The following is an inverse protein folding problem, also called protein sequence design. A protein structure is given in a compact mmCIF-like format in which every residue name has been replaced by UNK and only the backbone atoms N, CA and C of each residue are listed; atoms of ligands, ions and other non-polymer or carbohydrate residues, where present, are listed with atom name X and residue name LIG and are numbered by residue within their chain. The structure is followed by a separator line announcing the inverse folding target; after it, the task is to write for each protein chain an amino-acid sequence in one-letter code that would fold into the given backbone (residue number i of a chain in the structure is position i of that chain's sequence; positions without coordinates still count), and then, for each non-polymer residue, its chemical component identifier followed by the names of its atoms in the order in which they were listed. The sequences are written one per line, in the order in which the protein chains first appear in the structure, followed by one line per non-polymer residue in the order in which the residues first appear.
data_IF_929220606598
#
_entry.id   IF_929220606598
#
_cell.length_a   1.000
_cell.length_b   1.000
_cell.length_c   1.000
_cell.angle_alpha   90.00
_cell.angle_beta   90.00
_cell.angle_gamma   90.00
#
_symmetry.space_group_name_H-M   'P 1'
#
loop_
_entity.id
_entity.type
_entity.pdbx_description
1 polymer ?
#
# COMPACT_ATOMS: atom_id res chain seq x y z
N UNK A 1 10.13 5.55 -5.12
CA UNK A 1 9.53 5.38 -4.41
C UNK A 1 8.31 5.94 -3.98
N UNK A 2 7.19 5.15 -3.66
CA UNK A 2 5.64 5.99 -3.40
C UNK A 2 5.62 5.86 -2.18
N UNK A 3 6.34 6.86 -1.25
CA UNK A 3 5.72 6.74 0.37
C UNK A 3 4.87 7.17 0.91
N UNK A 4 3.99 7.96 0.17
CA UNK A 4 2.73 9.35 0.61
C UNK A 4 1.36 9.24 -0.45
N UNK A 5 1.50 8.73 -1.78
CA UNK A 5 0.29 9.32 -2.36
C UNK A 5 -0.81 8.25 -2.40
N UNK A 6 -1.10 7.28 -2.04
CA UNK A 6 -1.92 5.79 -2.17
C UNK A 6 -2.95 5.87 -0.66
N UNK A 7 -2.24 6.92 0.31
CA UNK A 7 -2.82 6.82 1.84
C UNK A 7 -3.80 7.99 1.52
N UNK A 8 -3.31 8.78 1.44
CA UNK A 8 -4.73 10.20 0.88
C UNK A 8 -5.42 9.86 0.09
N UNK A 9 -5.42 9.47 -1.11
CA UNK A 9 -6.10 8.73 -2.24
C UNK A 9 -7.21 7.46 -1.34
N UNK A 10 -6.17 6.93 -0.80
CA UNK A 10 -7.09 6.08 0.12
C UNK A 10 -8.27 6.30 0.97
N UNK A 11 -7.65 7.62 2.04
CA UNK A 11 -8.55 8.15 2.97
C UNK A 11 -9.37 9.01 2.30
N UNK A 12 -9.69 9.90 1.50
CA UNK A 12 -10.65 10.84 0.76
C UNK A 12 -11.65 9.54 -0.15
N UNK A 13 -11.34 8.69 -0.54
CA UNK A 13 -12.21 7.46 -1.10
C UNK A 13 -12.84 7.02 0.16
N UNK A 14 -12.75 6.91 1.44
CA UNK A 14 -13.10 6.21 2.09
C UNK A 14 -13.74 7.09 3.40
N UNK A 15 -13.40 7.97 3.46
CA UNK A 15 -14.33 9.32 4.43
C UNK A 15 -14.98 9.78 4.01
N UNK A 16 -15.09 10.22 2.04
CA UNK A 16 -15.69 10.89 1.44
C UNK A 16 -15.92 12.58 1.42
N UNK A 17 -14.79 13.19 2.04
CA UNK A 17 -13.94 14.25 2.92
C UNK A 17 -13.04 14.11 1.74
N UNK A 18 -12.83 15.76 0.83
CA UNK A 18 -11.80 16.32 0.51
C UNK A 18 -11.43 17.16 1.90
N UNK A 19 -10.14 17.01 2.21
CA UNK A 19 -9.95 17.81 3.30
C UNK A 19 -9.65 19.58 2.93
N UNK A 20 -10.67 20.06 2.99
CA UNK A 20 -10.71 21.47 2.83
C UNK A 20 -9.80 22.17 4.36
N UNK A 21 -8.65 22.21 3.92
CA UNK A 21 -8.03 23.03 4.81
C UNK A 21 -6.35 23.38 4.54
N UNK A 22 -6.17 24.53 4.12
CA UNK A 22 -4.62 24.65 3.63
C UNK A 22 -3.00 24.75 4.51
N UNK A 23 -2.80 23.16 4.85
CA UNK A 23 -1.39 22.89 5.22
C UNK A 23 -1.40 21.95 3.65
N UNK A 24 -0.50 22.41 2.50
CA UNK A 24 -0.65 21.57 1.16
C UNK A 24 -0.72 20.35 1.61
N UNK A 25 -1.17 19.58 0.99
CA UNK A 25 -1.53 17.98 1.33
C UNK A 25 0.30 17.20 1.17
N UNK A 26 0.49 16.80 1.75
CA UNK A 26 1.73 15.77 1.71
C UNK A 26 1.36 14.55 0.67
N UNK A 27 1.19 15.24 -0.70
CA UNK A 27 0.70 13.72 -1.61
C UNK A 27 1.17 12.90 -2.05
N UNK A 28 3.06 13.41 -2.06
CA UNK A 28 3.96 13.31 -2.99
C UNK A 28 5.50 12.90 -1.94
N UNK A 29 6.38 12.06 -2.19
CA UNK A 29 7.63 12.43 -1.68
C UNK A 29 8.33 13.59 -1.70
N UNK A 30 7.88 14.04 -2.99
CA UNK A 30 8.69 15.39 -3.31
C UNK A 30 8.06 16.53 -3.04
N UNK A 31 6.89 16.43 -2.00
CA UNK A 31 5.83 17.36 -1.39
C UNK A 31 6.24 17.39 -0.15
N UNK A 32 6.14 16.01 0.44
CA UNK A 32 7.29 15.83 1.56
C UNK A 32 8.48 16.22 1.72
N UNK A 33 9.66 15.86 1.28
CA UNK A 33 10.58 16.63 1.23
C UNK A 33 10.69 18.62 1.34
N UNK A 34 9.84 19.05 0.17
CA UNK A 34 9.39 20.57 0.52
C UNK A 34 9.43 21.03 1.47
N UNK A 35 8.43 20.28 2.67
CA UNK A 35 7.87 20.55 3.48
C UNK A 35 8.65 20.50 4.39
N UNK A 36 9.67 19.73 4.84
CA UNK A 36 10.71 19.40 5.62
C UNK A 36 12.09 20.18 5.69
N UNK A 37 12.18 20.15 4.19
CA UNK A 37 13.09 21.51 4.01
C UNK A 37 12.65 22.96 4.28
N UNK A 38 11.46 23.46 4.30
CA UNK A 38 10.93 24.32 4.77
C UNK A 38 11.04 24.35 6.73
N UNK A 39 11.31 23.20 7.28
CA UNK A 39 11.15 23.31 8.75
C UNK A 39 9.83 22.72 9.72
N UNK A 40 8.94 22.10 8.43
CA UNK A 40 7.90 21.19 8.73
C UNK A 40 8.53 19.95 9.76
N UNK A 41 7.40 19.84 10.95
CA UNK A 41 7.39 19.27 12.08
C UNK A 41 6.50 17.77 11.49
N UNK A 42 7.09 17.05 10.39
CA UNK A 42 6.68 15.58 10.16
C UNK A 42 6.66 14.40 11.33
N UNK A 43 5.35 13.91 11.59
CA UNK A 43 5.49 12.62 12.32
C UNK A 43 5.12 11.59 11.42
N UNK A 44 6.29 10.48 11.51
CA UNK A 44 6.15 9.23 10.82
C UNK A 44 5.42 8.13 11.53
N UNK A 45 5.13 6.87 10.64
CA UNK A 45 4.65 5.60 11.57
C UNK A 45 5.03 4.68 10.19
N UNK A 46 6.67 4.31 10.98
CA UNK A 46 6.83 3.48 10.41
C UNK A 46 5.96 1.67 10.13
N UNK A 47 6.13 1.29 9.32
CA UNK A 47 5.79 -0.08 9.51
C UNK A 47 6.33 -1.15 8.41
N UNK A 48 6.25 -2.58 9.05
CA UNK A 48 6.85 -4.01 8.55
C UNK A 48 6.12 -4.68 8.71
N UNK A 49 6.01 -6.22 7.99
CA UNK A 49 5.44 -7.35 8.12
C UNK A 49 4.11 -7.50 7.76
N UNK A 50 3.66 -8.43 8.22
CA UNK A 50 2.06 -8.79 7.91
C UNK A 50 1.41 -9.36 9.04
N UNK A 51 1.93 -9.92 10.17
CA UNK A 51 1.30 -10.54 11.13
C UNK A 51 0.54 -10.13 12.03
N UNK A 52 -0.38 -10.39 12.53
CA UNK A 52 -1.39 -9.52 13.83
C UNK A 52 -0.93 -10.26 14.87
N UNK A 53 -1.09 -9.25 15.74
CA UNK A 53 -0.33 -9.39 16.80
C UNK A 53 -0.43 -10.09 17.98
N UNK A 54 0.36 -11.08 18.80
CA UNK A 54 0.00 -12.67 19.67
C UNK A 54 -1.28 -12.40 20.18
N UNK A 55 -2.12 -11.79 20.44
CA UNK A 55 -3.25 -11.62 21.07
C UNK A 55 -4.30 -11.30 19.59
N UNK A 56 -3.84 -11.19 18.32
CA UNK A 56 -4.90 -11.06 17.15
C UNK A 56 -5.12 -9.64 17.05
N UNK A 57 -4.45 -8.60 18.13
CA UNK A 57 -4.90 -7.70 17.60
C UNK A 57 -4.31 -6.64 15.95
N UNK A 58 -5.20 -5.93 15.99
CA UNK A 58 -4.71 -4.80 15.02
C UNK A 58 -3.21 -4.32 15.26
N UNK A 59 -2.45 -4.19 14.44
CA UNK A 59 -1.17 -3.02 14.74
C UNK A 59 -0.64 -2.43 13.24
N UNK A 60 0.14 -1.75 13.58
CA UNK A 60 0.44 -0.87 12.19
C UNK A 60 1.27 -1.74 10.56
N UNK A 61 1.28 -3.52 10.98
CA UNK A 61 1.72 -4.57 10.13
C UNK A 61 0.07 -4.56 9.49
N UNK A 62 -0.73 -4.52 9.94
CA UNK A 62 -2.17 -3.92 8.80
C UNK A 62 -2.01 -2.79 7.97
N UNK A 63 -1.36 -2.45 7.77
CA UNK A 63 -0.78 -1.59 6.60
C UNK A 63 -0.25 -2.26 5.58
N UNK A 64 0.61 -3.38 5.58
CA UNK A 64 1.08 -3.91 4.70
C UNK A 64 -0.01 -4.73 3.80
N UNK A 65 0.33 -4.37 2.32
CA UNK A 65 -0.60 -5.34 1.31
C UNK A 65 -0.63 -6.77 1.47
N UNK A 66 0.25 -7.16 2.24
CA UNK A 66 0.14 -8.67 2.91
C UNK A 66 -0.36 -9.01 4.08
N UNK A 67 -1.32 -8.43 4.83
CA UNK A 67 -1.79 -7.94 5.79
C UNK A 67 -3.04 -9.19 5.53
N UNK A 68 -3.38 -9.99 6.58
CA UNK A 68 -4.53 -10.76 5.45
C UNK A 68 -5.73 -10.17 5.96
N UNK A 69 -6.42 -9.63 5.15
CA UNK A 69 -8.07 -8.59 4.93
C UNK A 69 -8.49 -9.05 3.70
N UNK A 70 -9.34 -10.34 3.97
CA UNK A 70 -10.43 -10.58 2.52
C UNK A 70 -11.32 -9.36 2.17
N UNK A 71 -11.42 -9.28 0.73
CA UNK A 71 -12.27 -8.46 0.04
C UNK A 71 -13.04 -9.46 -1.03
N UNK A 72 -14.28 -8.63 -1.42
CA UNK A 72 -14.59 -9.44 -2.93
C UNK A 72 -14.97 -8.10 -3.72
N UNK A 73 -14.84 -8.32 -5.06
CA UNK A 73 -15.07 -7.30 -5.60
C UNK A 73 -15.79 -8.02 -7.22
N UNK A 74 -16.86 -7.56 -7.60
CA UNK A 74 -17.39 -8.39 -8.74
C UNK A 74 -17.51 -9.72 -8.50
N UNK A 75 -17.99 -10.38 -7.55
CA UNK A 75 -17.98 -11.88 -7.36
C UNK A 75 -17.00 -12.77 -7.04
N UNK A 76 -14.93 -11.94 -7.61
CA UNK A 76 -14.10 -12.26 -7.23
C UNK A 76 -13.29 -12.16 -5.76
N UNK A 77 -12.90 -13.25 -4.89
CA UNK A 77 -12.34 -12.58 -3.71
C UNK A 77 -11.31 -12.57 -3.68
N UNK A 78 -10.05 -11.92 -3.15
CA UNK A 78 -8.60 -11.72 -2.59
C UNK A 78 -8.83 -11.80 -1.41
N UNK A 79 -7.75 -12.67 -1.11
CA UNK A 79 -6.94 -13.10 0.71
C UNK A 79 -6.55 -11.60 0.83
N UNK A 80 -5.58 -11.32 0.15
CA UNK A 80 -5.21 -9.84 0.43
C UNK A 80 -4.60 -8.83 -0.52
N UNK A 81 -4.40 -7.62 -0.11
CA UNK A 81 -3.59 -6.89 -1.10
C UNK A 81 -3.24 -6.66 -2.44
N UNK A 82 -2.11 -7.53 -1.68
CA UNK A 82 -1.49 -8.41 -2.94
C UNK A 82 -1.87 -9.13 -4.14
N UNK A 83 -2.74 -9.63 -3.60
CA UNK A 83 -3.58 -10.66 -4.78
C UNK A 83 -4.31 -9.83 -5.60
N UNK A 84 -4.83 -8.93 -5.34
CA UNK A 84 -5.60 -7.67 -6.15
C UNK A 84 -4.29 -6.86 -6.67
N UNK A 85 -3.37 -6.53 -6.44
CA UNK A 85 -2.83 -6.12 -6.72
C UNK A 85 -2.02 -6.95 -8.32
N UNK A 86 -1.61 -8.00 -7.79
CA UNK A 86 -1.03 -8.92 -8.64
C UNK A 86 -1.93 -9.51 -9.80
N UNK A 87 -3.15 -9.74 -9.61
CA UNK A 87 -4.20 -9.73 -10.35
C UNK A 87 -4.91 -8.64 -11.35
N UNK A 88 -4.73 -7.68 -10.97
CA UNK A 88 -4.96 -6.38 -11.67
C UNK A 88 -3.64 -6.06 -12.84
N UNK A 89 -2.64 -6.58 -12.22
CA UNK A 89 -1.17 -6.74 -13.25
C UNK A 89 -1.56 -7.84 -14.00
N UNK A 90 -1.85 -8.89 -14.02
CA UNK A 90 -2.35 -9.89 -14.90
C UNK A 90 -3.12 -9.58 -16.10
N UNK A 91 -4.71 -8.85 -15.25
CA UNK A 91 -5.72 -8.19 -16.15
C UNK A 91 -5.31 -6.72 -17.26
N UNK A 92 -4.43 -6.37 -16.87
CA UNK A 92 -3.73 -5.36 -17.70
C UNK A 92 -2.79 -5.85 -19.02
N UNK A 93 -2.05 -6.69 -18.77
CA UNK A 93 -1.44 -7.56 -19.64
C UNK A 93 -2.23 -8.64 -20.48
N UNK A 94 -3.51 -8.88 -20.34
CA UNK A 94 -4.36 -9.77 -20.79
C UNK A 94 -3.72 -11.41 -20.72
N UNK A 95 -3.04 -12.15 -19.52
CA UNK A 95 -2.68 -12.92 -19.07
C UNK A 95 -3.72 -13.93 -17.75
N UNK A 96 -4.47 -14.48 -18.50
CA UNK A 96 -5.44 -15.13 -17.77
C UNK A 96 -4.69 -16.33 -17.02
N UNK A 97 -3.85 -17.17 -17.60
CA UNK A 97 -3.05 -18.30 -17.16
C UNK A 97 -2.54 -17.32 -15.34
N UNK A 98 -1.56 -16.36 -15.78
CA UNK A 98 -1.51 -15.51 -14.13
C UNK A 98 -2.43 -15.32 -13.56
N UNK A 99 -3.81 -14.52 -14.15
CA UNK A 99 -4.66 -14.37 -13.41
C UNK A 99 -5.09 -15.62 -12.40
N UNK A 100 -4.91 -16.84 -13.39
CA UNK A 100 -5.86 -17.81 -12.40
C UNK A 100 -4.99 -18.40 -11.45
N UNK A 101 -3.37 -18.44 -11.84
CA UNK A 101 -2.33 -19.00 -10.81
C UNK A 101 -2.32 -17.51 -9.41
N UNK A 102 -2.88 -16.31 -9.66
CA UNK A 102 -2.83 -15.16 -8.83
C UNK A 102 -4.06 -15.58 -7.86
N UNK A 103 -5.17 -15.62 -8.22
CA UNK A 103 -6.53 -15.88 -7.52
C UNK A 103 -6.50 -17.53 -6.92
N UNK A 104 -5.70 -18.78 -7.08
CA UNK A 104 -5.19 -20.16 -6.45
C UNK A 104 -4.43 -19.46 -5.35
N UNK A 105 -3.65 -18.89 -5.43
CA UNK A 105 -2.73 -18.54 -4.34
C UNK A 105 -3.25 -18.40 -2.91
N UNK A 106 -2.36 -19.27 -2.07
CA UNK A 106 -2.96 -19.58 -0.77
C UNK A 106 -1.84 -18.22 0.35
N UNK A 107 -0.86 -17.93 -0.35
CA UNK A 107 -0.18 -17.09 0.21
C UNK A 107 0.68 -16.02 -0.58
N UNK A 108 0.54 -14.77 -0.24
CA UNK A 108 0.64 -13.36 -1.08
C UNK A 108 2.41 -13.23 -1.91
N UNK A 109 3.00 -14.42 -0.96
CA UNK A 109 4.53 -14.91 -1.58
C UNK A 109 3.91 -15.47 -3.04
N UNK A 110 3.16 -16.63 -3.13
CA UNK A 110 2.85 -17.21 -4.42
C UNK A 110 2.20 -15.58 -5.51
N UNK A 111 1.12 -15.27 -4.92
CA UNK A 111 0.45 -14.74 -5.57
C UNK A 111 1.55 -13.28 -6.59
N UNK A 112 2.59 -12.77 -5.31
CA UNK A 112 3.41 -11.79 -5.83
C UNK A 112 4.96 -13.04 -7.09
N UNK A 113 4.73 -14.34 -6.56
CA UNK A 113 5.45 -14.71 -7.83
C UNK A 113 4.56 -15.05 -8.68
N UNK A 114 3.52 -15.36 -9.01
CA UNK A 114 2.94 -15.41 -10.44
C UNK A 114 2.73 -14.07 -10.92
N UNK A 115 2.70 -13.25 -10.57
CA UNK A 115 2.29 -11.52 -10.96
C UNK A 115 3.80 -11.43 -11.55
N UNK A 116 4.74 -11.53 -11.36
CA UNK A 116 6.51 -11.71 -11.86
C UNK A 116 6.69 -12.10 -13.13
N UNK A 117 5.73 -13.68 -13.30
CA UNK A 117 5.44 -14.27 -14.59
C UNK A 117 4.85 -13.75 -15.77
N UNK A 118 3.79 -12.91 -15.39
CA UNK A 118 2.81 -11.86 -16.46
C UNK A 118 3.38 -12.21 -17.56
N UNK A 119 2.94 -12.61 -18.29
CA UNK A 119 3.46 -12.52 -20.03
C UNK A 119 3.13 -10.82 -20.67
N UNK A 120 3.72 -10.74 -21.47
CA UNK A 120 3.04 -9.26 -22.11
C UNK A 120 3.82 -7.90 -21.50
N UNK A 121 4.54 -8.44 -20.22
CA UNK A 121 4.93 -7.09 -19.41
C UNK A 121 5.45 -6.19 -20.10
N UNK A 122 5.22 -4.91 -19.79
CA UNK A 122 5.68 -3.68 -19.63
C UNK A 122 5.86 -3.04 -18.88
N UNK A 123 7.39 -2.52 -18.38
CA UNK A 123 7.23 -1.96 -17.02
C UNK A 123 6.99 -0.45 -17.45
N UNK A 124 6.70 0.38 -18.10
CA UNK A 124 6.14 1.90 -18.64
C UNK A 124 4.70 1.75 -18.41
N UNK A 125 3.94 0.78 -19.29
CA UNK A 125 2.53 0.57 -18.90
C UNK A 125 2.33 0.65 -17.48
N UNK A 126 3.14 -0.29 -16.56
CA UNK A 126 3.33 -0.87 -15.08
C UNK A 126 3.04 0.51 -14.40
N UNK A 127 4.54 1.11 -14.77
CA UNK A 127 4.59 2.26 -14.04
C UNK A 127 3.58 3.39 -14.10
N UNK A 128 2.64 3.47 -15.12
CA UNK A 128 1.71 4.46 -14.95
C UNK A 128 0.05 4.00 -14.43
N UNK A 129 -0.09 2.45 -14.36
CA UNK A 129 -1.30 2.05 -14.12
C UNK A 129 -1.06 1.77 -12.70
N UNK A 130 0.13 1.15 -12.34
CA UNK A 130 0.27 0.17 -11.17
C UNK A 130 -0.70 1.21 -9.87
N UNK A 131 -0.22 2.74 -10.06
CA UNK A 131 -0.76 3.28 -7.98
C UNK A 131 -2.23 3.46 -8.42
N UNK A 132 -3.17 3.43 -9.25
CA UNK A 132 -4.31 3.37 -9.19
C UNK A 132 -5.26 2.19 -8.93
N UNK A 133 -4.23 1.20 -9.32
CA UNK A 133 -4.75 -0.27 -8.90
C UNK A 133 -4.09 -0.87 -7.02
N UNK A 134 -3.14 -0.31 -6.94
CA UNK A 134 -3.28 -0.89 -4.99
C UNK A 134 -3.70 0.52 -4.71
N UNK A 135 -3.98 1.33 -5.22
CA UNK A 135 -5.03 2.57 -4.16
C UNK A 135 -6.74 2.07 -4.25
N UNK A 136 -6.64 1.26 -5.45
CA UNK A 136 -8.43 0.79 -5.27
C UNK A 136 -8.30 -0.55 -4.59
N UNK A 137 -7.60 -1.44 -4.51
CA UNK A 137 -6.98 -2.77 -3.54
C UNK A 137 -6.91 -2.31 -2.25
N UNK A 138 -6.03 -1.03 -1.64
CA UNK A 138 -5.99 -0.95 -0.33
C UNK A 138 -7.78 -0.30 -0.21
N UNK A 139 -8.14 0.50 -0.75
CA UNK A 139 -9.54 1.07 -0.41
C UNK A 139 -10.67 0.02 -0.01
N UNK A 140 -10.71 -0.98 -0.89
CA UNK A 140 -11.43 -2.22 -0.38
C UNK A 140 -10.92 -3.15 0.63
N UNK A 141 -9.49 -3.27 0.71
CA UNK A 141 -9.34 -3.74 2.18
C UNK A 141 -9.66 -2.90 3.72
N UNK A 142 -9.70 -1.94 3.64
CA UNK A 142 -9.68 -0.61 4.66
C UNK A 142 -11.46 -0.73 4.68
N UNK A 143 -12.14 -0.77 3.86
CA UNK A 143 -13.57 -0.66 3.55
C UNK A 143 -14.24 -2.26 4.15
N UNK A 144 -13.74 -3.50 3.90
CA UNK A 144 -13.98 -4.58 4.33
C UNK A 144 -13.94 -4.86 5.65
N UNK A 145 -12.82 -4.25 6.07
CA UNK A 145 -12.43 -4.92 8.05
C UNK A 145 -12.86 -3.40 8.83
N UNK A 146 -13.45 -3.42 9.79
CA UNK A 146 -13.72 -2.13 10.96
C UNK A 146 -12.59 -1.63 11.76
N UNK A 147 -11.94 -2.82 11.86
CA UNK A 147 -10.84 -2.68 12.81
C UNK A 147 -9.27 -2.80 12.25
N UNK A 148 -9.23 -3.20 10.86
CA UNK A 148 -8.06 -2.37 9.94
C UNK A 148 -8.70 -0.58 9.40
N UNK A 149 -9.76 -0.55 9.59
CA UNK A 149 -10.19 0.78 8.80
C UNK A 149 -10.05 1.60 10.06
N UNK A 150 -9.71 1.18 10.82
CA UNK A 150 -9.99 2.03 12.54
C UNK A 150 -8.83 2.11 12.59
N UNK A 151 -7.68 1.30 12.43
CA UNK A 151 -6.33 1.74 12.91
C UNK A 151 -6.12 2.70 11.96
N UNK A 152 -5.89 2.07 10.34
CA UNK A 152 -5.93 3.76 9.41
C UNK A 152 -6.15 4.75 9.71
N UNK A 153 -7.40 4.98 9.97
CA UNK A 153 -8.35 6.49 10.39
C UNK A 153 -7.61 7.05 11.89
N UNK A 154 -6.98 6.22 12.45
CA UNK A 154 -6.38 6.33 14.35
C UNK A 154 -4.72 6.73 14.23
N UNK A 155 -4.39 6.76 12.84
CA UNK A 155 -3.01 7.27 12.18
C UNK A 155 -3.15 8.92 11.98
N UNK A 156 -3.83 9.58 12.09
CA UNK A 156 -3.66 10.89 11.94
C UNK A 156 -3.41 11.58 11.04
N UNK A 157 -2.51 12.44 11.29
CA UNK A 157 -1.68 13.27 10.19
C UNK A 157 -0.48 12.47 9.99
N UNK A 158 0.03 11.40 10.35
CA UNK A 158 1.20 11.07 10.16
C UNK A 158 1.49 10.75 8.66
N UNK A 159 2.91 10.84 8.35
CA UNK A 159 2.96 10.16 6.84
C UNK A 159 3.47 8.47 7.16
N UNK A 160 2.65 7.65 6.44
CA UNK A 160 3.05 5.94 6.73
C UNK A 160 4.47 6.08 5.76
N UNK A 161 5.19 4.90 6.69
CA UNK A 161 6.46 4.80 5.92
C UNK A 161 6.53 3.14 5.85
N UNK A 162 6.54 2.40 5.07
CA UNK A 162 7.20 1.05 4.72
C UNK A 162 8.42 0.66 4.80
N UNK A 163 9.02 0.55 6.12
CA UNK A 163 10.53 0.58 6.12
C UNK A 163 11.09 -1.17 5.63
N UNK A 164 10.43 -1.34 5.07
CA UNK A 164 11.28 -3.10 4.27
C UNK A 164 12.73 -2.58 3.44
N UNK A 165 13.63 -3.39 4.39
CA UNK A 165 15.05 -3.28 4.19
C UNK A 165 15.17 -3.78 2.78
N UNK A 166 14.18 -4.69 1.92
CA UNK A 166 14.20 -5.87 1.30
C UNK A 166 13.22 -5.05 -0.30
N UNK A 167 12.53 -4.36 -0.08
CA UNK A 167 11.40 -3.08 -1.13
C UNK A 167 11.89 -2.22 -0.82
N UNK A 168 12.51 -1.94 -2.66
CA UNK A 168 12.55 -0.03 -2.74
C UNK A 168 11.52 0.71 -3.38
N UNK A 169 10.74 -0.82 -4.02
CA UNK A 169 9.56 0.25 -5.09
C UNK A 169 8.34 0.42 -3.97
N UNK A 170 7.70 -0.18 -3.18
CA UNK A 170 6.96 0.29 -2.03
C UNK A 170 7.69 0.88 -0.83
N UNK A 171 8.56 0.71 -0.39
CA UNK A 171 9.52 0.42 0.62
C UNK A 171 10.29 1.54 0.58
N UNK A 172 10.84 1.94 1.91
CA UNK A 172 12.08 2.76 1.61
C UNK A 172 13.51 2.03 1.72
N UNK A 173 13.37 0.63 0.97
CA UNK A 173 14.70 -0.03 1.67
C UNK A 173 15.45 -0.32 2.50
N UNK A 174 15.12 0.76 4.06
CA UNK A 174 15.58 0.60 4.89
C UNK A 174 14.74 -0.08 5.96
N UNK A 175 15.49 -0.69 7.62
CA UNK A 175 14.72 -0.56 8.23
C UNK A 175 14.26 0.30 8.93
N UNK A 176 12.93 0.20 10.16
CA UNK A 176 12.36 1.30 10.91
C UNK A 176 13.23 1.67 12.38
N UNK A 177 14.27 1.02 12.36
CA UNK A 177 15.66 1.58 13.19
C UNK A 177 16.64 2.51 12.77
N UNK A 178 16.61 2.02 11.49
CA UNK A 178 17.86 2.70 10.50
C UNK A 178 17.82 4.24 10.78
N UNK A 179 18.62 5.03 11.04
CA UNK A 179 18.45 6.51 11.03
C UNK A 179 18.38 7.31 10.31
N UNK A 180 18.61 6.47 8.74
CA UNK A 180 18.04 7.10 8.05
C UNK A 180 16.59 7.46 7.39
N UNK A 181 15.98 6.71 8.23
CA UNK A 181 14.32 5.81 7.71
C UNK A 181 13.55 7.06 8.07
N UNK A 182 13.93 8.62 8.83
CA UNK A 182 12.81 9.43 8.56
C UNK A 182 13.40 10.22 7.80
N UNK A 183 14.29 10.09 7.10
CA UNK A 183 14.89 11.33 6.14
C UNK A 183 13.99 10.61 4.60
N UNK A 184 13.34 11.94 4.52
CA UNK A 184 12.46 11.76 2.87
C UNK A 184 13.76 11.51 1.88
N UNK A 185 14.40 12.43 2.14
CA UNK A 185 15.63 12.48 0.63
C UNK A 185 16.70 11.06 0.40
N UNK A 186 16.77 10.03 1.51
CA UNK A 186 17.18 8.84 1.33
C UNK A 186 16.34 7.58 0.59
#
# INVERSE_FOLDING_TARGET
MSVVPARLACMDKITGKLAAGAAEKIDSREALIREVRAGARVKYLHFWGHRPRPDGGVSASCLSQWWPSPFTVDGVSYATAEHWMMAGKARLFGDGDALARVLAAGHPAQAKKAGRLVRGFDEGVWARERFGIVVEGSVRKFLADEGVRGFLLGTGERVLVEASPVDRVWGIGLAADDVAAGDPER
#
